data_IF_209154239840
#
_entry.id   IF_209154239840
#
_cell.length_a   1.000
_cell.length_b   1.000
_cell.length_c   1.000
_cell.angle_alpha   90.00
_cell.angle_beta   90.00
_cell.angle_gamma   90.00
#
_symmetry.space_group_name_H-M   'P 1'
#
loop_
_entity.id
_entity.type
_entity.pdbx_description
1 polymer ?
#
# COMPACT_ATOMS: atom_id res chain seq x y z
N UNK A 1 27.32 2.24 -14.91
CA UNK A 1 25.73 1.98 -14.30
C UNK A 1 25.05 3.20 -14.07
N UNK A 2 23.70 3.54 -15.33
CA UNK A 2 23.03 4.34 -14.53
C UNK A 2 21.38 3.58 -13.55
N UNK A 3 21.16 4.39 -12.85
CA UNK A 3 20.02 4.37 -12.03
C UNK A 3 21.09 4.08 -10.53
N UNK A 4 20.00 3.80 -9.33
CA UNK A 4 20.57 3.76 -8.27
C UNK A 4 20.55 1.94 -7.56
N UNK A 5 20.65 1.56 -6.24
CA UNK A 5 20.66 0.57 -5.96
C UNK A 5 19.78 -0.26 -5.99
N UNK A 6 18.18 0.50 -5.96
CA UNK A 6 16.98 -0.20 -5.84
C UNK A 6 16.62 -0.72 -7.42
N UNK A 7 17.31 -0.79 -8.33
CA UNK A 7 16.92 -1.33 -9.86
C UNK A 7 16.96 -2.94 -9.60
N UNK A 8 17.38 -3.30 -8.06
CA UNK A 8 17.25 -4.76 -8.01
C UNK A 8 15.85 -5.12 -6.92
N UNK A 9 15.59 -4.45 -6.42
CA UNK A 9 14.84 -4.34 -5.15
C UNK A 9 13.32 -4.64 -5.53
N UNK A 10 12.55 -5.60 -5.09
CA UNK A 10 11.21 -5.46 -5.05
C UNK A 10 10.43 -4.64 -4.33
N UNK A 11 9.25 -4.01 -5.09
CA UNK A 11 8.23 -2.66 -4.35
C UNK A 11 7.52 -3.59 -4.71
N UNK A 12 6.59 -3.87 -3.98
CA UNK A 12 4.99 -4.35 -4.38
C UNK A 12 4.29 -3.35 -3.93
N UNK A 13 4.39 -2.34 -3.70
CA UNK A 13 3.27 -1.15 -3.51
C UNK A 13 3.05 -0.50 -4.79
N UNK A 14 4.05 -0.44 -5.74
CA UNK A 14 4.34 0.23 -7.21
C UNK A 14 2.78 -0.07 -7.92
N UNK A 15 2.54 -1.89 -7.57
CA UNK A 15 1.52 -2.33 -7.99
C UNK A 15 -0.21 -1.10 -7.63
N UNK A 16 0.00 -0.81 -6.41
CA UNK A 16 -1.10 -0.32 -6.13
C UNK A 16 -0.69 1.19 -7.02
N UNK A 17 -0.07 2.23 -6.76
CA UNK A 17 0.21 3.41 -7.42
C UNK A 17 -0.32 3.41 -8.90
N UNK A 18 0.34 2.05 -9.28
CA UNK A 18 -0.15 2.09 -11.08
C UNK A 18 -1.86 2.16 -11.39
N UNK A 19 -2.23 1.40 -10.13
CA UNK A 19 -4.05 1.16 -10.23
C UNK A 19 -4.94 1.70 -9.60
N UNK A 20 -4.15 2.78 -8.98
CA UNK A 20 -4.85 3.69 -8.50
C UNK A 20 -5.09 5.09 -9.76
N UNK A 21 -3.86 5.17 -10.03
CA UNK A 21 -3.49 5.76 -11.54
C UNK A 21 -4.24 5.28 -12.95
N UNK A 22 -4.55 4.66 -13.02
CA UNK A 22 -5.30 4.39 -14.07
C UNK A 22 -6.76 4.46 -13.44
N UNK A 23 -7.43 3.90 -12.41
CA UNK A 23 -8.58 4.32 -12.01
C UNK A 23 -9.16 5.27 -11.84
N UNK A 24 -8.12 6.39 -11.92
CA UNK A 24 -8.15 8.54 -11.64
C UNK A 24 -8.11 8.67 -12.98
N UNK A 25 -7.41 8.32 -13.66
CA UNK A 25 -7.70 8.48 -15.37
C UNK A 25 -8.44 8.21 -15.85
N UNK A 26 -9.11 7.05 -15.85
CA UNK A 26 -10.60 6.28 -15.95
C UNK A 26 -11.65 7.07 -15.59
N UNK A 27 -11.70 7.84 -14.66
CA UNK A 27 -12.99 8.53 -13.70
C UNK A 27 -12.99 10.06 -14.22
N UNK A 28 -12.03 10.88 -14.53
CA UNK A 28 -11.65 11.74 -14.89
C UNK A 28 -11.20 11.94 -16.27
N UNK A 29 -10.83 11.02 -17.15
CA UNK A 29 -10.34 11.43 -18.08
C UNK A 29 -10.77 10.33 -19.03
N UNK A 30 -10.04 9.76 -19.89
CA UNK A 30 -10.34 8.56 -21.44
C UNK A 30 -10.20 7.33 -20.16
N UNK A 31 -11.77 6.77 -21.24
CA UNK A 31 -11.44 5.42 -20.93
C UNK A 31 -10.58 4.67 -21.15
N UNK A 32 -10.08 3.75 -20.12
CA UNK A 32 -9.34 2.87 -20.84
C UNK A 32 -9.57 1.81 -21.58
N UNK A 33 -8.35 1.57 -22.66
CA UNK A 33 -8.87 0.41 -23.74
C UNK A 33 -9.19 -0.84 -23.50
N UNK A 34 -9.31 -1.53 -24.39
CA UNK A 34 -9.38 -3.38 -24.41
C UNK A 34 -7.93 -3.94 -24.30
N UNK A 35 -7.00 -2.94 -25.03
CA UNK A 35 -5.11 -3.27 -25.02
C UNK A 35 -5.09 -3.27 -23.63
N UNK A 36 -4.90 -2.31 -23.30
CA UNK A 36 -4.56 -1.71 -21.47
C UNK A 36 -5.39 -2.55 -20.58
N UNK A 37 -6.65 -2.90 -20.81
CA UNK A 37 -7.17 -3.86 -19.71
C UNK A 37 -6.40 -4.50 -19.89
N UNK A 38 -6.20 -5.87 -20.76
CA UNK A 38 -5.60 -6.84 -20.61
C UNK A 38 -4.39 -6.85 -19.61
N UNK A 39 -3.34 -5.99 -19.60
CA UNK A 39 -2.24 -5.89 -19.12
C UNK A 39 -2.97 -5.42 -17.67
N UNK A 40 -3.90 -5.02 -17.78
CA UNK A 40 -4.51 -4.62 -16.17
C UNK A 40 -4.43 -5.79 -15.47
N UNK A 41 -4.97 -6.57 -16.32
CA UNK A 41 -5.51 -8.36 -15.70
C UNK A 41 -4.10 -8.89 -15.52
N UNK A 42 -3.05 -8.81 -16.42
CA UNK A 42 -1.77 -9.45 -15.81
C UNK A 42 -1.52 -8.91 -14.57
N UNK A 43 -1.18 -7.83 -14.43
CA UNK A 43 -0.71 -7.14 -13.26
C UNK A 43 -1.28 -7.46 -11.97
N UNK A 44 -2.55 -7.19 -12.03
CA UNK A 44 -3.52 -7.48 -10.88
C UNK A 44 -3.36 -9.12 -10.46
N UNK A 45 -3.02 -9.94 -11.65
CA UNK A 45 -2.96 -11.40 -11.20
C UNK A 45 -1.80 -11.86 -10.29
N UNK A 46 -0.59 -10.82 -10.91
CA UNK A 46 0.42 -11.13 -10.23
C UNK A 46 0.76 -10.65 -9.08
N UNK A 47 -0.44 -9.54 -8.69
CA UNK A 47 -0.63 -9.13 -7.26
C UNK A 47 -1.28 -10.14 -6.73
N UNK A 48 -2.35 -10.60 -6.84
CA UNK A 48 -2.84 -11.76 -6.53
C UNK A 48 -1.75 -13.05 -6.20
N UNK A 49 -1.15 -13.55 -6.60
CA UNK A 49 -0.40 -14.48 -6.61
C UNK A 49 1.32 -14.01 -5.66
N UNK A 50 1.30 -12.94 -5.54
CA UNK A 50 2.86 -12.42 -5.14
C UNK A 50 2.62 -11.74 -3.71
N UNK A 51 1.26 -11.26 -3.21
CA UNK A 51 0.97 -9.74 -2.45
C UNK A 51 2.13 -10.16 -0.84
N UNK A 52 2.08 -12.00 -0.67
CA UNK A 52 2.68 -11.79 0.67
C UNK A 52 3.93 -12.51 1.46
N UNK A 53 4.76 -11.55 -0.48
CA UNK A 53 6.16 -11.50 -0.52
C UNK A 53 6.66 -10.35 0.52
N UNK A 54 7.66 -10.68 1.18
CA UNK A 54 8.85 -9.44 1.43
C UNK A 54 9.18 -8.96 0.74
N UNK A 55 9.18 -7.69 0.60
CA UNK A 55 9.59 -6.38 0.14
C UNK A 55 10.66 -5.18 0.65
N UNK A 56 10.79 -4.13 -0.15
CA UNK A 56 11.83 -3.29 0.75
C UNK A 56 10.75 -2.07 1.16
N UNK A 57 9.96 -1.77 0.87
CA UNK A 57 8.91 -0.59 1.13
C UNK A 57 9.80 0.44 0.40
N UNK A 58 8.39 1.00 0.39
CA UNK A 58 7.84 3.08 -0.26
C UNK A 58 9.29 3.19 -0.22
N UNK A 59 10.20 3.59 0.71
CA UNK A 59 11.53 4.70 1.34
C UNK A 59 12.23 3.53 0.98
N UNK A 60 12.57 2.76 -0.15
CA UNK A 60 13.77 1.58 -0.75
C UNK A 60 15.12 1.59 0.19
N UNK A 61 14.41 1.16 1.29
CA UNK A 61 16.02 1.27 2.40
C UNK A 61 16.89 -0.19 1.80
N UNK A 62 17.84 -0.03 2.79
CA UNK A 62 19.03 -0.63 2.65
C UNK A 62 18.73 -1.66 3.46
N UNK A 63 17.89 -1.89 4.37
CA UNK A 63 17.35 -3.08 5.19
C UNK A 63 17.28 -4.79 4.56
N UNK A 64 16.94 -5.66 4.73
CA UNK A 64 16.26 -6.60 4.22
C UNK A 64 15.57 -6.99 3.97
N UNK A 65 14.66 -7.42 2.56
CA UNK A 65 13.14 -7.67 2.68
C UNK A 65 12.42 -7.84 4.01
N UNK A 66 10.84 -6.96 4.19
CA UNK A 66 10.15 -7.14 5.09
C UNK A 66 8.86 -7.29 4.70
N UNK A 67 7.68 -7.44 5.55
CA UNK A 67 6.57 -7.53 5.26
C UNK A 67 5.91 -6.28 5.46
N UNK A 68 5.89 -5.27 4.77
CA UNK A 68 5.22 -3.55 5.01
C UNK A 68 3.96 -3.61 4.96
N UNK A 69 3.91 -2.93 6.30
CA UNK A 69 1.89 -2.43 6.05
C UNK A 69 1.46 -1.63 4.64
N UNK A 70 2.24 -0.54 4.44
CA UNK A 70 2.03 0.20 3.01
C UNK A 70 2.07 -0.57 1.91
N UNK A 71 3.23 -1.68 1.83
CA UNK A 71 3.00 -2.44 0.54
C UNK A 71 2.12 -3.38 0.41
N UNK A 72 1.73 -4.36 1.54
CA UNK A 72 0.19 -5.05 1.84
C UNK A 72 -1.01 -3.88 0.95
N UNK A 73 -1.13 -3.25 2.05
CA UNK A 73 -1.96 -1.81 1.72
C UNK A 73 -1.84 -1.59 -0.17
N UNK A 74 -1.61 -1.10 -0.49
CA UNK A 74 -0.65 -0.98 -2.34
C UNK A 74 -1.21 -2.12 -2.73
N UNK A 75 -1.13 -3.36 -2.30
CA UNK A 75 -1.50 -4.74 -2.99
C UNK A 75 -3.16 -4.37 -2.99
N UNK A 76 -3.45 -4.29 -1.90
CA UNK A 76 -5.24 -3.94 -1.79
C UNK A 76 -5.87 -3.08 -2.48
N UNK A 77 -5.19 -2.14 -3.01
CA UNK A 77 -5.46 -1.08 -3.87
C UNK A 77 -5.73 -1.48 -5.18
N UNK A 78 -4.65 -2.31 -5.06
CA UNK A 78 -4.33 -2.62 -6.70
C UNK A 78 -5.93 -3.33 -7.16
N UNK A 79 -5.97 -4.47 -6.25
CA UNK A 79 -6.93 -5.36 -6.39
C UNK A 79 -8.08 -4.80 -6.36
N UNK A 80 -8.63 -3.70 -5.85
CA UNK A 80 -9.89 -3.39 -5.31
C UNK A 80 -9.98 -2.08 -6.31
N UNK A 81 -9.13 -1.67 -6.58
CA UNK A 81 -9.24 -0.45 -8.01
C UNK A 81 -9.57 -1.20 -9.41
N UNK A 82 -8.80 -2.38 -9.63
CA UNK A 82 -9.21 -3.53 -10.98
C UNK A 82 -10.56 -3.74 -10.60
N UNK A 83 -11.28 -4.22 -9.29
CA UNK A 83 -12.45 -4.89 -9.08
C UNK A 83 -13.77 -3.86 -9.48
N UNK A 84 -13.49 -2.24 -9.01
CA UNK A 84 -14.28 -1.26 -9.72
C UNK A 84 -14.16 -0.91 -10.67
N UNK A 85 -13.14 -0.86 -11.45
CA UNK A 85 -13.34 -0.52 -12.54
C UNK A 85 -13.41 -1.11 -13.58
N UNK A 86 -13.43 -2.77 -13.24
CA UNK A 86 -14.42 -4.29 -14.23
C UNK A 86 -15.63 -3.87 -14.03
N UNK A 87 -16.28 -3.67 -12.51
CA UNK A 87 -17.83 -3.25 -12.54
C UNK A 87 -18.34 -2.20 -12.64
N UNK A 88 -17.47 -1.12 -13.00
CA UNK A 88 -18.00 0.10 -13.40
C UNK A 88 -18.00 -0.04 -14.85
N UNK A 89 -17.46 -0.24 -15.66
CA UNK A 89 -17.27 -0.49 -17.20
C UNK A 89 -17.71 -2.16 -17.96
N UNK A 90 -18.25 -3.00 -17.15
CA UNK A 90 -18.59 -4.43 -17.40
C UNK A 90 -17.73 -4.98 -17.90
N UNK A 91 -15.70 -4.97 -18.25
CA UNK A 91 -14.82 -5.40 -18.14
C UNK A 91 -14.95 -6.82 -17.60
N UNK A 92 -14.48 -7.64 -18.64
CA UNK A 92 -14.53 -9.16 -18.46
C UNK A 92 -13.06 -9.26 -17.27
N UNK A 93 -13.50 -9.82 -16.33
CA UNK A 93 -12.01 -10.16 -15.19
C UNK A 93 -12.77 -11.28 -14.18
N UNK A 94 -11.61 -12.25 -13.80
CA UNK A 94 -11.62 -13.20 -12.53
C UNK A 94 -12.27 -12.38 -11.38
N UNK A 95 -13.34 -12.29 -11.57
CA UNK A 95 -14.28 -11.72 -10.27
C UNK A 95 -14.15 -12.45 -8.95
N UNK A 96 -14.27 -13.54 -8.95
CA UNK A 96 -14.05 -14.21 -7.67
C UNK A 96 -13.07 -14.29 -7.14
N UNK A 97 -11.74 -14.80 -7.83
CA UNK A 97 -10.14 -14.67 -7.67
C UNK A 97 -10.35 -13.34 -6.69
N UNK A 98 -10.47 -11.91 -7.55
CA UNK A 98 -9.83 -11.17 -7.50
C UNK A 98 -10.96 -10.52 -6.15
N UNK A 99 -12.12 -10.66 -5.44
CA UNK A 99 -12.54 -10.45 -4.40
C UNK A 99 -12.11 -11.44 -3.41
N UNK A 100 -12.13 -12.28 -3.44
CA UNK A 100 -11.41 -13.28 -2.64
C UNK A 100 -9.71 -13.01 -2.16
N UNK A 101 -9.11 -12.31 -3.31
CA UNK A 101 -7.58 -11.81 -2.66
C UNK A 101 -7.70 -10.86 -1.66
N UNK A 102 -8.36 -9.53 -2.40
CA UNK A 102 -8.63 -8.44 -2.02
C UNK A 102 -9.27 -8.32 -0.42
N UNK A 103 -10.30 -9.38 -0.20
CA UNK A 103 -10.38 -9.80 1.47
C UNK A 103 -9.68 -10.37 1.91
N UNK A 104 -9.04 -11.34 1.42
CA UNK A 104 -7.42 -11.58 2.35
C UNK A 104 -6.54 -10.84 2.79
N UNK A 105 -6.03 -10.10 1.46
CA UNK A 105 -5.23 -9.10 1.70
C UNK A 105 -5.65 -7.99 3.24
N UNK A 106 -7.14 -7.62 3.26
CA UNK A 106 -7.57 -7.04 3.83
C UNK A 106 -7.87 -7.46 5.55
N UNK A 107 -8.31 -8.72 5.65
CA UNK A 107 -8.03 -9.37 6.73
C UNK A 107 -6.65 -9.40 7.06
N UNK A 108 -5.76 -9.76 6.01
CA UNK A 108 -4.16 -9.91 6.85
C UNK A 108 -3.80 -8.94 7.15
N UNK A 109 -4.09 -7.20 6.85
CA UNK A 109 -4.04 -6.26 7.61
C UNK A 109 -3.73 -6.00 8.56
N UNK A 110 -4.90 -6.31 9.00
CA UNK A 110 -6.04 -6.14 10.79
C UNK A 110 -4.98 -6.74 11.23
N UNK A 111 -5.72 -8.17 10.80
CA UNK A 111 -4.76 -9.47 11.27
C UNK A 111 -3.08 -9.37 12.10
N UNK A 112 -2.49 -8.94 11.17
CA UNK A 112 -1.21 -8.82 11.45
C UNK A 112 -0.41 -7.29 11.72
N UNK A 113 -1.26 -6.62 11.75
CA UNK A 113 -0.07 -4.96 11.77
C UNK A 113 -0.76 -3.84 12.53
N UNK A 114 -2.30 -4.57 12.65
CA UNK A 114 -2.68 -3.97 14.14
C UNK A 114 -1.87 -4.28 15.43
N UNK A 115 -1.62 -3.62 16.38
CA UNK A 115 -0.74 -3.76 17.66
C UNK A 115 -1.28 -3.71 19.09
N UNK A 116 -2.34 -4.40 19.32
CA UNK A 116 -2.92 -4.16 20.30
C UNK A 116 -2.81 -3.32 21.72
N UNK A 117 -1.46 -3.90 21.67
CA UNK A 117 -0.78 -3.30 23.28
C UNK A 117 -0.01 -1.90 22.76
N UNK A 118 -0.03 -1.78 21.60
CA UNK A 118 0.63 0.14 21.34
C UNK A 118 -0.46 0.46 21.21
N UNK A 119 -1.72 0.01 20.72
CA UNK A 119 -2.85 0.15 20.27
C UNK A 119 -2.90 1.28 19.01
N UNK A 120 -2.19 1.23 18.00
CA UNK A 120 -2.04 1.39 16.49
C UNK A 120 -1.70 0.86 15.72
N UNK A 121 -1.81 1.28 14.29
CA UNK A 121 -1.30 0.20 13.26
C UNK A 121 0.29 0.41 13.34
N UNK A 122 1.11 -0.52 13.08
CA UNK A 122 2.45 -0.79 12.88
C UNK A 122 3.31 -0.46 11.27
N UNK A 123 4.34 -0.38 11.15
CA UNK A 123 5.49 -0.27 9.49
C UNK A 123 4.88 -1.22 9.53
N UNK A 124 5.77 -2.61 10.25
CA UNK A 124 5.73 -3.94 9.31
C UNK A 124 6.07 -5.08 10.43
N UNK A 125 5.68 -5.72 10.07
CA UNK A 125 5.45 -7.37 10.57
C UNK A 125 6.38 -7.19 12.17
N UNK A 126 6.25 -7.76 12.78
CA UNK A 126 6.63 -7.87 13.94
C UNK A 126 7.72 -6.72 14.52
N UNK A 127 7.57 -5.43 13.98
CA UNK A 127 7.66 -3.97 14.23
C UNK A 127 6.48 -3.66 15.26
N UNK A 128 6.86 -2.09 15.94
CA UNK A 128 5.95 -1.35 16.85
C UNK A 128 6.27 -0.21 16.41
N UNK A 129 7.13 0.12 15.08
CA UNK A 129 7.73 1.17 14.35
C UNK A 129 6.56 1.86 13.82
N UNK A 130 6.57 2.99 14.10
CA UNK A 130 5.11 3.96 13.15
C UNK A 130 5.76 4.22 11.93
N UNK A 131 5.32 4.35 10.87
CA UNK A 131 5.16 5.01 9.69
C UNK A 131 4.59 6.15 8.66
N UNK A 132 4.98 7.67 8.15
CA UNK A 132 4.10 8.35 7.84
C UNK A 132 3.24 7.68 6.67
N UNK A 133 3.48 6.71 5.70
CA UNK A 133 3.30 6.06 4.73
C UNK A 133 1.64 5.56 5.10
N UNK A 134 1.27 5.29 6.48
CA UNK A 134 0.04 4.80 6.67
C UNK A 134 -0.81 6.28 6.96
N UNK A 135 -0.53 7.43 6.69
CA UNK A 135 -1.62 8.56 6.57
C UNK A 135 -2.11 7.95 4.81
N UNK A 136 -1.89 6.97 4.00
CA UNK A 136 -2.35 6.85 2.88
C UNK A 136 -3.83 5.79 3.56
N UNK A 137 -4.18 5.32 4.25
CA UNK A 137 -5.05 4.52 4.58
C UNK A 137 -6.38 4.76 4.46
N UNK A 138 -6.93 6.06 5.11
CA UNK A 138 -8.05 6.97 4.68
C UNK A 138 -8.09 7.78 3.39
N UNK A 139 -7.04 7.68 2.47
CA UNK A 139 -6.77 8.50 1.54
C UNK A 139 -7.62 7.59 0.46
N UNK A 140 -6.87 5.46 0.43
CA UNK A 140 -7.22 4.94 -0.63
C UNK A 140 -8.47 4.42 -0.15
N UNK A 141 -9.08 4.76 0.85
CA UNK A 141 -10.45 4.30 1.10
C UNK A 141 -10.21 2.89 1.92
N UNK A 142 -9.46 2.57 2.44
CA UNK A 142 -8.96 0.81 3.24
C UNK A 142 -9.96 0.98 4.26
N UNK A 143 -9.77 2.74 5.24
CA UNK A 143 -10.56 2.44 6.33
C UNK A 143 -10.97 4.10 6.43
N UNK A 144 -12.02 3.95 6.96
CA UNK A 144 -13.14 5.13 7.16
C UNK A 144 -12.45 6.36 7.67
N UNK A 145 -12.11 7.83 8.05
CA UNK A 145 -11.65 8.78 7.99
C UNK A 145 -12.34 8.70 9.71
N UNK A 146 -13.09 8.32 10.19
CA UNK A 146 -14.02 8.47 11.39
C UNK A 146 -13.33 6.81 12.48
N UNK A 147 -12.88 6.12 11.74
CA UNK A 147 -12.57 4.56 12.56
C UNK A 147 -11.99 4.98 13.88
N UNK A 148 -12.25 4.34 14.66
CA UNK A 148 -11.34 4.35 16.24
C UNK A 148 -10.10 4.15 15.86
N UNK A 149 -9.82 2.78 15.38
CA UNK A 149 -8.48 2.48 15.11
C UNK A 149 -7.10 2.95 14.20
N UNK A 150 -7.85 3.85 13.13
CA UNK A 150 -7.83 4.63 12.45
C UNK A 150 -7.01 6.23 12.96
N UNK A 151 -7.97 6.67 13.70
CA UNK A 151 -7.74 8.07 14.62
C UNK A 151 -6.36 7.46 15.75
N UNK A 152 -6.82 6.09 16.47
CA UNK A 152 -5.69 6.27 17.68
C UNK A 152 -4.26 6.24 17.12
N UNK A 153 -4.16 5.46 15.27
CA UNK A 153 -2.95 5.26 14.61
C UNK A 153 -2.54 6.73 14.20
N UNK A 154 -3.65 7.90 14.08
CA UNK A 154 -3.33 9.12 13.84
C UNK A 154 -2.96 10.10 14.90
N UNK A 155 -3.25 10.39 15.87
CA UNK A 155 -2.72 10.27 17.45
C UNK A 155 -1.45 10.26 17.38
N UNK A 156 -1.12 8.62 17.57
CA UNK A 156 -0.07 7.91 17.42
C UNK A 156 1.42 8.73 16.36
N UNK A 157 0.92 8.91 15.14
CA UNK A 157 1.36 9.51 14.19
C UNK A 157 2.51 11.13 14.74
N UNK A 158 1.24 11.56 14.75
CA UNK A 158 1.00 12.97 15.18
C UNK A 158 2.34 13.24 16.63
N UNK A 159 1.95 12.22 17.78
CA UNK A 159 2.75 11.91 18.64
C UNK A 159 4.29 11.79 18.47
N UNK A 160 4.82 11.04 17.44
CA UNK A 160 6.08 10.26 17.53
C UNK A 160 6.96 10.72 16.69
N UNK A 161 5.73 11.19 14.95
CA UNK A 161 6.24 11.56 14.26
C UNK A 161 6.19 12.92 13.33
N UNK A 162 5.81 13.78 14.24
CA UNK A 162 5.32 14.70 14.44
C UNK A 162 6.39 15.90 14.50
N UNK A 163 6.83 17.19 13.59
CA UNK A 163 7.81 17.73 13.77
C UNK A 163 7.13 19.39 13.52
N UNK A 164 6.74 19.75 14.29
CA UNK A 164 6.05 21.74 13.96
C UNK A 164 4.81 20.87 12.67
N UNK A 165 4.83 21.47 12.04
CA UNK A 165 4.37 21.09 10.29
C UNK A 165 4.42 19.99 9.61
N UNK A 166 5.84 19.23 9.68
CA UNK A 166 5.97 17.94 9.05
C UNK A 166 5.62 17.13 10.09
N UNK A 167 5.75 15.96 9.09
CA UNK A 167 5.60 14.50 9.56
C UNK A 167 6.83 13.42 9.08
N UNK A 168 7.21 13.29 9.70
CA UNK A 168 8.69 12.43 9.65
C UNK A 168 8.21 11.32 8.96
N UNK A 169 9.19 10.56 7.94
CA UNK A 169 8.81 8.97 7.09
C UNK A 169 8.57 7.87 8.23
N UNK A 170 9.79 8.00 9.33
CA UNK A 170 9.83 7.32 10.25
C UNK A 170 10.82 7.43 11.30
N UNK A 171 10.81 7.01 12.30
CA UNK A 171 11.89 7.54 13.38
C UNK A 171 12.80 6.16 13.58
N UNK A 172 13.88 6.23 12.87
CA UNK A 172 14.84 5.34 13.27
C UNK A 172 15.73 5.92 11.91
N UNK A 173 16.95 6.03 12.96
CA UNK A 173 18.36 6.54 11.92
C UNK A 173 18.89 5.34 10.98
N UNK A 174 18.23 5.56 10.05
CA UNK A 174 18.56 4.65 8.58
C UNK A 174 20.15 4.66 8.23
N UNK A 175 21.11 4.97 8.87
CA UNK A 175 22.39 5.53 8.78
C UNK A 175 22.37 6.01 6.97
N UNK A 176 21.38 6.54 6.59
CA UNK A 176 21.79 8.11 5.49
C UNK A 176 22.17 9.00 6.51
N UNK A 177 23.40 9.43 6.40
CA UNK A 177 23.99 10.99 6.67
C UNK A 177 23.44 11.22 5.14
N UNK A 178 22.89 13.01 5.64
CA UNK A 178 23.04 13.30 4.86
C UNK A 178 21.49 14.26 3.94
N UNK A 179 20.52 13.32 3.98
CA UNK A 179 18.89 13.80 3.36
C UNK A 179 18.17 14.09 4.52
N UNK A 180 17.85 15.19 5.61
CA UNK A 180 17.08 16.39 5.68
C UNK A 180 16.58 17.18 4.81
#
# INVERSE_FOLDING_TARGET
RIGNAAATQLQLDIFGALLDAIYLSNKYGEAISHADWIGVCEVVNYVCDNWQRPDIGIWEGREEPREHLHSQLMCWVAVDRAVRLASKRSLRAPFERWIAARNEISKYIWDTFWDEEAGHFVRSKGSRDLDGALLMMPLVRFVGSTDPQWLATLDAIGEQLGDDALVLRYDRDDGLEGEE
#
